data_IF_491050407893
#
_entry.id   IF_491050407893
#
_cell.length_a   1.000
_cell.length_b   1.000
_cell.length_c   1.000
_cell.angle_alpha   90.00
_cell.angle_beta   90.00
_cell.angle_gamma   90.00
#
_symmetry.space_group_name_H-M   'P 1'
#
loop_
_entity.id
_entity.type
_entity.pdbx_description
1 polymer ?
#
# COMPACT_ATOMS: atom_id res chain seq x y z
N UNK A 1 12.44 30.78 9.37
CA UNK A 1 11.81 30.50 10.81
C UNK A 1 10.67 30.97 10.08
N UNK A 2 9.76 28.84 9.83
CA UNK A 2 8.51 28.74 9.57
C UNK A 2 8.55 27.54 10.26
N UNK A 3 8.05 27.02 11.29
CA UNK A 3 8.04 26.09 12.07
C UNK A 3 7.60 26.14 13.69
N UNK A 4 6.31 26.39 13.81
CA UNK A 4 5.47 26.35 14.97
C UNK A 4 3.86 25.96 14.93
N UNK A 5 3.50 27.19 14.07
CA UNK A 5 2.20 26.80 13.60
C UNK A 5 2.01 26.11 12.61
N UNK A 6 2.62 25.22 11.66
CA UNK A 6 2.25 24.23 11.09
C UNK A 6 2.45 22.77 11.45
N UNK A 7 3.32 22.96 12.40
CA UNK A 7 3.58 21.53 13.37
C UNK A 7 2.53 21.36 14.40
N UNK A 8 1.77 22.49 14.85
CA UNK A 8 0.85 22.34 16.11
C UNK A 8 -0.50 22.42 14.82
N UNK A 9 -0.48 22.52 13.92
CA UNK A 9 -1.57 22.03 12.98
C UNK A 9 -1.83 20.51 12.23
N UNK A 10 -1.04 19.98 12.44
CA UNK A 10 -0.45 18.86 11.63
C UNK A 10 -0.50 17.54 12.57
N UNK A 11 -0.04 18.29 14.31
CA UNK A 11 -0.05 17.16 15.37
C UNK A 11 -1.75 17.26 16.01
N UNK A 12 -2.76 17.90 15.35
CA UNK A 12 -4.16 17.81 16.09
C UNK A 12 -5.05 16.99 14.59
N UNK A 13 -3.94 16.30 14.20
CA UNK A 13 -4.65 14.95 13.14
C UNK A 13 -4.36 13.41 13.40
N UNK A 14 -3.68 13.54 14.92
CA UNK A 14 -2.93 12.05 14.97
C UNK A 14 -3.93 11.06 16.35
N UNK A 15 -5.05 11.93 16.51
CA UNK A 15 -6.03 10.73 17.21
C UNK A 15 -7.13 10.73 16.50
N UNK A 16 -7.65 9.92 15.47
CA UNK A 16 -8.57 9.99 14.90
C UNK A 16 -8.90 8.73 14.20
N UNK A 17 -9.62 8.04 14.97
CA UNK A 17 -10.21 6.59 14.41
C UNK A 17 -11.46 6.50 13.29
N UNK A 18 -10.77 6.29 11.56
CA UNK A 18 -11.50 5.90 10.13
C UNK A 18 -12.18 4.50 11.01
N UNK A 19 -13.83 5.15 10.92
CA UNK A 19 -15.05 4.29 11.30
C UNK A 19 -16.01 3.58 10.33
N UNK A 20 -15.89 4.19 9.31
CA UNK A 20 -16.59 3.99 8.04
C UNK A 20 -16.00 4.88 6.86
N UNK A 21 -16.82 4.05 5.62
CA UNK A 21 -15.93 4.59 4.35
C UNK A 21 -17.58 5.07 3.21
N UNK A 22 -17.05 6.70 2.82
CA UNK A 22 -18.39 6.53 2.09
C UNK A 22 -18.33 6.11 1.00
N UNK A 23 -19.30 5.25 0.27
CA UNK A 23 -19.26 4.57 -0.67
C UNK A 23 -20.37 4.97 -2.23
N UNK A 24 -21.24 5.51 -1.67
CA UNK A 24 -21.84 6.36 -2.47
C UNK A 24 -23.30 6.99 -1.61
N UNK A 25 -24.21 7.61 -2.84
CA UNK A 25 -25.04 8.76 -2.44
C UNK A 25 -26.53 8.21 -2.98
N UNK A 26 -27.26 8.11 -1.85
CA UNK A 26 -29.12 7.36 -2.09
C UNK A 26 -30.32 8.77 -2.43
N UNK A 27 -30.68 8.86 -3.66
CA UNK A 27 -31.92 9.34 -3.20
C UNK A 27 -30.99 10.97 -3.63
N UNK A 28 -32.03 11.99 -3.16
CA UNK A 28 -31.82 13.70 -3.58
C UNK A 28 -31.79 14.52 -2.46
N UNK A 29 -31.74 13.70 -0.91
CA UNK A 29 -32.01 13.72 0.63
C UNK A 29 -30.87 13.83 0.96
N UNK A 30 -29.42 13.79 0.77
CA UNK A 30 -27.76 13.98 1.10
C UNK A 30 -27.87 12.64 1.60
N UNK A 31 -28.82 11.38 1.77
CA UNK A 31 -28.43 10.07 2.24
C UNK A 31 -27.30 9.70 1.68
N UNK A 32 -26.02 9.19 2.68
CA UNK A 32 -25.00 8.27 2.07
C UNK A 32 -25.11 6.93 2.69
N UNK A 33 -24.42 6.22 1.22
CA UNK A 33 -23.97 4.81 2.12
C UNK A 33 -22.86 4.75 2.04
N UNK A 34 -22.58 4.17 3.55
CA UNK A 34 -21.99 3.80 4.06
C UNK A 34 -21.09 2.65 4.56
N UNK A 35 -19.88 2.51 4.02
CA UNK A 35 -19.50 1.20 4.58
C UNK A 35 -18.92 0.89 6.01
N UNK A 36 -19.17 0.07 6.80
CA UNK A 36 -18.61 0.00 7.74
C UNK A 36 -17.66 -0.27 8.49
N UNK A 37 -16.24 0.07 8.95
CA UNK A 37 -15.19 -0.69 9.50
C UNK A 37 -14.81 -0.20 11.00
N UNK A 38 -15.98 -0.39 11.80
CA UNK A 38 -15.75 -0.41 12.99
C UNK A 38 -16.63 -1.87 13.25
N UNK A 39 -16.10 -2.30 14.38
CA UNK A 39 -16.91 -3.47 15.08
C UNK A 39 -17.79 -3.17 16.29
N UNK A 40 -17.73 -1.70 16.29
CA UNK A 40 -18.81 -1.32 17.42
C UNK A 40 -20.02 -0.75 16.89
N UNK A 41 -20.99 -1.20 16.79
CA UNK A 41 -22.18 -0.71 15.84
C UNK A 41 -22.43 0.38 16.25
N UNK A 42 -22.11 0.89 18.21
CA UNK A 42 -23.05 2.43 18.17
C UNK A 42 -22.32 3.71 17.89
N UNK A 43 -21.59 3.60 17.34
CA UNK A 43 -20.69 4.75 15.96
C UNK A 43 -21.60 5.42 15.81
N UNK A 44 -22.92 4.71 14.92
CA UNK A 44 -23.61 4.95 14.11
C UNK A 44 -24.93 5.09 14.17
N UNK A 45 -25.40 5.76 15.38
CA UNK A 45 -26.67 5.98 16.20
C UNK A 45 -26.87 8.22 16.21
N UNK A 46 -27.91 7.50 16.23
CA UNK A 46 -28.74 9.33 16.14
C UNK A 46 -27.93 10.09 17.23
N UNK A 47 -27.39 11.33 16.70
CA UNK A 47 -26.56 12.12 17.61
C UNK A 47 -25.09 11.90 17.59
N UNK A 48 -24.54 11.00 16.98
CA UNK A 48 -23.10 10.80 16.74
C UNK A 48 -22.19 11.65 16.27
N UNK A 49 -21.36 12.34 16.54
CA UNK A 49 -20.74 12.86 15.81
C UNK A 49 -19.33 12.50 15.66
N UNK A 50 -18.93 12.38 14.16
CA UNK A 50 -17.81 11.99 13.31
C UNK A 50 -17.04 13.37 12.28
N UNK A 51 -15.59 13.23 12.22
CA UNK A 51 -14.74 14.23 11.13
C UNK A 51 -14.99 13.57 10.22
N UNK A 52 -14.93 14.26 8.91
CA UNK A 52 -14.64 14.17 7.90
C UNK A 52 -13.40 13.79 7.32
N UNK A 53 -12.66 12.65 7.28
CA UNK A 53 -11.41 12.97 6.77
C UNK A 53 -10.16 13.72 6.42
N UNK A 54 -8.96 14.15 6.62
CA UNK A 54 -8.45 15.08 6.71
C UNK A 54 -9.24 16.62 6.37
N UNK A 55 -10.30 16.51 7.64
CA UNK A 55 -11.07 17.97 7.94
C UNK A 55 -11.20 17.89 9.82
N UNK A 56 -10.97 19.55 10.05
CA UNK A 56 -12.11 19.58 10.83
C UNK A 56 -13.80 19.41 10.74
N UNK A 57 -13.85 19.27 9.55
CA UNK A 57 -15.53 19.11 9.53
C UNK A 57 -16.23 18.03 10.26
N UNK A 58 -16.99 18.53 11.16
CA UNK A 58 -17.68 17.95 11.86
C UNK A 58 -19.41 17.28 11.00
N UNK A 59 -19.73 16.17 11.08
CA UNK A 59 -21.28 15.60 10.43
C UNK A 59 -21.97 14.61 11.84
N UNK A 60 -22.83 15.71 12.31
CA UNK A 60 -23.94 15.16 13.50
C UNK A 60 -24.93 13.71 12.42
N UNK A 61 -24.85 12.70 13.05
CA UNK A 61 -26.14 11.83 12.26
C UNK A 61 -27.30 11.97 12.66
N UNK A 62 -28.25 12.22 11.77
CA UNK A 62 -29.89 12.77 11.84
C UNK A 62 -30.36 11.46 11.84
N UNK A 63 -29.92 10.87 10.95
CA UNK A 63 -30.74 9.33 10.48
C UNK A 63 -29.45 8.08 10.12
N UNK A 64 -30.21 6.87 10.57
CA UNK A 64 -29.23 5.77 10.09
C UNK A 64 -30.51 4.76 9.42
N UNK A 65 -29.92 3.78 9.13
CA UNK A 65 -30.89 2.56 8.30
C UNK A 65 -29.90 1.51 7.82
N UNK A 66 -29.95 0.47 8.68
CA UNK A 66 -29.13 -1.08 7.68
C UNK A 66 -29.51 -1.16 6.57
N UNK A 67 -28.90 -1.62 5.43
CA UNK A 67 -29.01 -1.40 4.39
C UNK A 67 -28.54 -3.19 3.16
N UNK A 68 -27.98 -3.82 4.24
CA UNK A 68 -27.33 -5.05 4.20
C UNK A 68 -25.68 -4.62 3.71
N UNK A 69 -25.08 -4.93 3.21
CA UNK A 69 -24.13 -4.66 2.97
C UNK A 69 -23.08 -3.25 3.82
N UNK A 70 -23.84 -2.81 4.42
CA UNK A 70 -23.40 -1.64 5.00
C UNK A 70 -24.66 -0.98 5.63
N UNK A 71 -24.49 0.55 5.71
CA UNK A 71 -25.48 1.63 6.42
C UNK A 71 -26.16 2.58 5.30
N UNK A 72 -26.83 2.75 5.52
CA UNK A 72 -27.55 4.06 5.03
C UNK A 72 -27.50 5.43 6.09
N UNK A 73 -26.69 6.91 5.94
CA UNK A 73 -26.41 7.53 7.13
C UNK A 73 -26.99 9.17 6.11
N UNK A 74 -27.99 9.91 6.78
CA UNK A 74 -27.90 10.99 6.96
C UNK A 74 -27.69 11.94 8.04
N UNK A 75 -26.77 12.97 7.29
CA UNK A 75 -26.48 13.70 8.69
C UNK A 75 -26.93 15.07 8.49
N UNK A 76 -26.52 16.00 9.72
CA UNK A 76 -27.53 17.62 9.49
C UNK A 76 -27.00 18.30 8.60
N UNK A 77 -25.68 18.30 8.48
CA UNK A 77 -24.67 19.23 7.59
C UNK A 77 -25.09 18.99 5.98
N UNK A 78 -25.64 17.62 5.30
CA UNK A 78 -24.96 17.30 4.15
C UNK A 78 -26.96 16.97 4.21
N UNK A 79 -27.40 17.55 3.01
CA UNK A 79 -28.88 17.96 3.22
C UNK A 79 -29.17 18.04 1.54
N UNK A 80 -28.26 17.67 0.61
CA UNK A 80 -28.45 17.70 -0.60
C UNK A 80 -27.46 16.88 -1.34
N UNK A 81 -27.85 15.99 -2.58
CA UNK A 81 -27.34 14.82 -3.21
C UNK A 81 -25.92 15.83 -3.53
N UNK A 82 -26.00 17.13 -4.28
CA UNK A 82 -24.47 17.65 -4.57
C UNK A 82 -23.55 17.40 -2.90
N UNK A 83 -24.07 17.47 -2.15
CA UNK A 83 -23.62 17.82 -1.23
C UNK A 83 -22.38 16.63 -0.70
N UNK A 84 -23.86 15.49 -0.81
CA UNK A 84 -23.33 13.69 -0.19
C UNK A 84 -22.60 13.39 -1.69
N UNK A 85 -22.18 14.15 -2.52
CA UNK A 85 -21.45 13.65 -3.77
C UNK A 85 -19.97 13.62 -3.43
N UNK A 86 -19.88 15.24 -2.83
CA UNK A 86 -18.56 15.30 -2.60
C UNK A 86 -17.95 14.65 -1.43
N UNK A 87 -18.87 13.58 -0.54
CA UNK A 87 -18.61 12.81 0.02
C UNK A 87 -17.89 11.37 0.12
N UNK A 88 -18.06 11.23 -1.13
CA UNK A 88 -17.75 9.90 -1.85
C UNK A 88 -15.87 9.65 -1.51
N UNK A 89 -15.61 8.35 -1.37
CA UNK A 89 -14.81 7.68 -1.38
C UNK A 89 -14.11 8.17 -0.03
N UNK A 90 -14.73 9.26 0.36
CA UNK A 90 -13.80 9.61 2.27
C UNK A 90 -14.05 8.97 3.41
N UNK A 91 -13.61 9.08 4.17
CA UNK A 91 -13.29 8.34 5.26
C UNK A 91 -14.32 9.27 7.06
N UNK A 92 -14.58 8.40 7.57
CA UNK A 92 -15.57 8.91 8.84
C UNK A 92 -14.88 8.89 9.62
N UNK A 93 -14.68 9.47 10.41
CA UNK A 93 -13.58 9.39 11.54
C UNK A 93 -14.36 10.03 13.17
N UNK A 94 -13.85 9.34 14.34
CA UNK A 94 -13.87 9.71 15.47
C UNK A 94 -12.83 9.95 15.95
N UNK A 95 -12.89 11.43 16.75
CA UNK A 95 -11.80 10.75 18.24
C UNK A 95 -11.52 10.09 19.05
N UNK A 96 -11.12 9.29 19.25
CA UNK A 96 -10.55 7.87 19.82
C UNK A 96 -9.54 8.42 20.66
N UNK A 97 -9.49 8.10 21.98
CA UNK A 97 -7.71 8.15 22.49
C UNK A 97 -7.76 7.06 22.28
N UNK A 98 -6.38 7.06 21.28
CA UNK A 98 -5.88 5.56 20.91
C UNK A 98 -5.40 5.11 22.65
N UNK A 99 -6.30 4.10 22.89
CA UNK A 99 -6.18 3.28 23.95
C UNK A 99 -5.18 2.60 23.11
N UNK A 100 -4.75 2.27 24.11
CA UNK A 100 -3.25 0.93 23.45
C UNK A 100 -3.82 -0.27 23.82
N UNK A 101 -3.87 -1.16 22.61
CA UNK A 101 -4.17 -2.17 22.03
C UNK A 101 -2.99 -2.88 22.59
N UNK A 102 -3.95 -4.41 23.33
CA UNK A 102 -3.38 -5.38 23.68
C UNK A 102 -1.78 -5.81 22.75
N UNK A 103 -0.38 -6.02 23.25
CA UNK A 103 0.97 -6.38 22.72
C UNK A 103 0.06 -7.43 21.22
N UNK A 104 0.11 -6.85 20.27
CA UNK A 104 -0.17 -7.59 19.08
C UNK A 104 -1.43 -7.41 18.34
N UNK A 105 -2.40 -6.11 18.74
CA UNK A 105 -3.46 -5.89 18.13
C UNK A 105 -3.21 -4.45 17.56
N UNK A 106 -3.57 -3.92 16.16
CA UNK A 106 -3.43 -3.13 15.45
C UNK A 106 -4.70 -2.24 14.80
N UNK A 107 -4.64 -1.12 14.36
CA UNK A 107 -5.99 -0.42 14.34
C UNK A 107 -5.58 -0.70 12.29
N UNK A 108 -6.74 -0.79 11.68
CA UNK A 108 -6.52 -1.33 10.20
C UNK A 108 -5.65 0.08 9.53
N UNK A 109 -5.88 1.10 9.80
CA UNK A 109 -5.10 2.48 9.27
C UNK A 109 -3.76 2.30 9.60
N UNK A 110 -3.45 1.64 10.29
CA UNK A 110 -1.86 1.24 11.10
C UNK A 110 -1.17 0.81 9.67
N UNK A 111 -2.43 -0.25 9.67
CA UNK A 111 -0.89 -1.03 8.67
C UNK A 111 -0.91 -0.78 7.34
N UNK A 112 -2.17 0.41 6.83
CA UNK A 112 -2.42 0.89 5.48
C UNK A 112 -0.98 1.72 4.95
N UNK A 113 -0.79 1.77 3.78
CA UNK A 113 0.63 1.55 2.81
C UNK A 113 2.32 1.14 3.73
N UNK A 114 2.20 0.39 5.09
CA UNK A 114 3.05 -0.37 5.33
C UNK A 114 3.75 -1.34 4.27
N UNK A 115 5.05 -1.45 4.39
CA UNK A 115 5.83 -2.30 3.26
C UNK A 115 5.57 -3.61 3.92
N UNK A 116 5.63 -4.56 2.91
CA UNK A 116 5.68 -5.76 3.19
C UNK A 116 6.82 -7.02 2.40
N UNK A 117 7.71 -6.99 3.47
CA UNK A 117 8.83 -7.79 2.73
C UNK A 117 8.39 -9.55 3.15
N UNK A 118 9.11 -10.18 2.38
CA UNK A 118 9.56 -11.76 2.72
C UNK A 118 10.36 -11.86 3.72
N UNK A 119 10.70 -12.63 4.02
CA UNK A 119 11.80 -13.37 5.59
C UNK A 119 13.10 -12.93 4.80
N UNK A 120 13.23 -13.35 3.00
CA UNK A 120 14.97 -13.25 2.82
C UNK A 120 15.08 -11.47 2.29
N UNK A 121 13.89 -10.91 2.59
CA UNK A 121 14.21 -9.52 2.24
C UNK A 121 13.36 -9.13 0.81
N UNK A 122 12.93 -10.11 0.41
CA UNK A 122 12.25 -9.30 -1.28
C UNK A 122 11.41 -8.25 -0.90
N UNK A 123 11.21 -7.68 -1.58
CA UNK A 123 10.16 -6.73 -1.76
C UNK A 123 8.89 -6.72 -1.84
N UNK A 124 7.61 -7.26 -1.75
CA UNK A 124 6.65 -7.50 -2.07
C UNK A 124 5.51 -6.47 -2.29
N UNK A 125 5.93 -5.22 -1.74
CA UNK A 125 5.20 -4.21 -2.39
C UNK A 125 4.94 -3.52 -0.78
N UNK A 126 3.44 -2.86 -0.77
CA UNK A 126 2.88 -1.85 0.13
C UNK A 126 1.35 -2.63 0.80
N UNK A 127 0.98 -2.56 1.87
CA UNK A 127 -0.50 -2.86 2.24
C UNK A 127 -1.38 -1.78 1.70
N UNK A 128 -2.21 -1.73 0.69
CA UNK A 128 -3.35 -0.78 -0.36
C UNK A 128 -4.74 -1.27 0.22
N UNK A 129 -5.14 -2.02 0.67
CA UNK A 129 -6.51 -2.79 1.28
C UNK A 129 -6.65 -3.80 2.60
N UNK A 130 -7.35 -3.63 3.33
CA UNK A 130 -7.81 -4.85 4.22
C UNK A 130 -9.20 -5.14 4.14
N UNK A 131 -9.17 -6.44 4.13
CA UNK A 131 -10.65 -7.38 4.19
C UNK A 131 -10.72 -8.15 5.29
N UNK A 132 -11.91 -8.72 5.84
CA UNK A 132 -12.08 -9.69 6.53
C UNK A 132 -12.78 -11.07 5.19
N UNK A 133 -12.29 -12.34 6.11
CA UNK A 133 -12.97 -12.98 6.13
C UNK A 133 -13.39 -14.18 7.23
N UNK A 134 -13.84 -15.16 7.13
CA UNK A 134 -14.05 -16.11 8.02
C UNK A 134 -13.18 -16.61 9.18
N UNK A 135 -11.90 -16.74 8.07
CA UNK A 135 -10.54 -17.39 8.70
C UNK A 135 -9.83 -16.33 9.33
N UNK A 136 -10.22 -14.46 9.04
CA UNK A 136 -9.11 -13.81 9.56
C UNK A 136 -9.04 -12.35 8.59
N UNK A 137 -8.17 -11.38 8.99
CA UNK A 137 -8.09 -11.08 7.99
C UNK A 137 -6.99 -10.88 6.87
N UNK A 138 -7.42 -10.10 5.82
CA UNK A 138 -6.61 -10.30 4.40
C UNK A 138 -6.13 -9.20 4.33
N UNK A 139 -4.35 -8.77 3.92
CA UNK A 139 -4.09 -7.81 3.52
C UNK A 139 -3.67 -7.86 1.82
N UNK A 140 -4.08 -6.89 1.17
CA UNK A 140 -4.21 -6.16 0.18
C UNK A 140 -2.63 -6.02 -0.10
N UNK A 141 -1.94 -6.60 -1.18
CA UNK A 141 -0.21 -6.08 -0.55
C UNK A 141 -0.02 -5.58 -2.49
N UNK A 142 0.13 -4.41 -2.87
CA UNK A 142 0.96 -4.03 -4.73
C UNK A 142 1.74 -3.36 -4.23
N UNK A 143 2.54 -3.44 -5.97
CA UNK A 143 3.73 -2.64 -5.74
C UNK A 143 5.07 -3.08 -5.97
N UNK A 144 5.02 -4.60 -5.39
CA UNK A 144 5.97 -5.00 -5.24
C UNK A 144 6.22 -6.19 -7.45
N UNK A 145 7.48 -6.90 -7.20
CA UNK A 145 7.63 -7.17 -8.72
C UNK A 145 6.52 -8.08 -9.07
N UNK A 146 5.51 -8.85 -8.19
CA UNK A 146 4.90 -9.85 -8.51
C UNK A 146 3.26 -9.58 -8.71
N UNK A 147 2.94 -8.00 -8.60
CA UNK A 147 1.55 -7.24 -8.72
C UNK A 147 0.71 -7.22 -7.67
N UNK A 148 0.05 -7.25 -7.11
CA UNK A 148 -1.22 -8.07 -6.18
C UNK A 148 -0.88 -9.13 -5.66
N UNK A 149 -0.85 -9.17 -4.01
CA UNK A 149 -0.87 -10.28 -3.48
C UNK A 149 -1.65 -10.49 -2.50
N UNK A 150 -2.43 -11.18 -2.20
CA UNK A 150 -3.13 -11.24 -0.87
C UNK A 150 -2.31 -12.22 0.26
N UNK A 151 -2.80 -11.77 1.06
CA UNK A 151 -1.32 -11.92 2.34
C UNK A 151 -2.51 -12.31 3.89
N UNK A 152 -2.62 -13.18 4.23
CA UNK A 152 -3.36 -13.67 5.46
C UNK A 152 -2.65 -13.26 6.28
N UNK A 153 -3.38 -12.82 7.43
CA UNK A 153 -3.32 -12.10 8.60
C UNK A 153 -2.22 -13.44 10.05
N UNK A 154 -2.37 -14.55 9.35
CA UNK A 154 -2.52 -15.83 10.13
C UNK A 154 -0.77 -15.70 10.68
N UNK A 155 -0.58 -16.57 11.79
CA UNK A 155 0.63 -16.68 12.69
C UNK A 155 1.80 -17.45 11.92
N UNK A 156 1.19 -18.56 10.77
CA UNK A 156 1.75 -19.30 10.05
C UNK A 156 2.32 -18.15 8.91
N UNK A 157 1.65 -17.17 8.12
CA UNK A 157 2.09 -16.44 7.21
C UNK A 157 2.96 -15.25 7.52
N UNK A 158 2.23 -14.69 8.48
CA UNK A 158 3.01 -13.16 9.03
C UNK A 158 3.63 -13.55 10.29
N UNK A 159 4.91 -13.35 9.97
CA UNK A 159 6.29 -13.60 11.31
C UNK A 159 6.40 -12.49 12.25
N UNK A 160 6.15 -11.66 11.44
CA UNK A 160 6.23 -10.08 12.21
C UNK A 160 4.98 -8.93 11.58
N UNK A 161 4.19 -8.52 12.44
CA UNK A 161 3.26 -7.49 12.23
C UNK A 161 3.85 -6.16 13.10
N UNK A 162 4.36 -5.48 12.17
CA UNK A 162 5.09 -3.99 13.68
C UNK A 162 4.94 -2.86 12.29
N UNK A 163 3.58 -2.28 12.22
CA UNK A 163 3.03 -1.47 11.40
C UNK A 163 3.87 -0.25 12.23
N UNK A 164 3.54 0.22 13.18
CA UNK A 164 4.19 1.55 14.21
C UNK A 164 5.62 1.72 13.43
N UNK A 165 6.59 0.47 13.34
CA UNK A 165 8.01 0.69 13.13
C UNK A 165 7.94 0.76 11.51
N UNK A 166 7.02 0.44 10.71
CA UNK A 166 7.04 0.30 9.39
C UNK A 166 7.26 -1.12 8.46
N UNK A 167 6.77 -2.20 9.01
CA UNK A 167 7.47 -3.13 9.04
C UNK A 167 6.70 -4.44 9.17
N UNK A 168 6.11 -5.47 8.05
CA UNK A 168 5.40 -6.23 7.88
C UNK A 168 6.22 -7.74 7.09
N UNK A 169 6.73 -8.53 8.26
CA UNK A 169 7.62 -9.44 7.52
C UNK A 169 6.66 -11.04 7.30
N UNK A 170 6.69 -11.44 6.16
CA UNK A 170 5.80 -12.84 6.02
C UNK A 170 7.13 -13.83 5.35
N UNK A 171 6.25 -14.61 5.60
CA UNK A 171 6.81 -16.33 5.02
C UNK A 171 6.66 -16.57 3.76
N UNK A 172 7.61 -16.87 2.93
CA UNK A 172 7.17 -16.49 1.71
C UNK A 172 6.57 -18.21 1.37
N UNK A 173 7.13 -19.15 1.91
CA UNK A 173 6.71 -21.10 1.79
C UNK A 173 4.90 -21.16 2.08
N UNK A 174 4.98 -20.64 3.13
CA UNK A 174 3.35 -20.40 3.97
C UNK A 174 2.00 -19.57 2.67
N UNK A 175 2.83 -18.53 2.18
CA UNK A 175 2.22 -17.86 1.04
C UNK A 175 2.31 -18.48 -0.47
N UNK A 176 2.96 -19.72 -0.77
CA UNK A 176 3.05 -20.75 -1.65
C UNK A 176 3.33 -19.37 -2.75
N UNK A 177 4.42 -18.54 -2.44
CA UNK A 177 5.49 -17.64 -3.38
C UNK A 177 6.85 -18.44 -3.78
N UNK A 178 6.73 -18.90 -5.31
CA UNK A 178 7.92 -19.61 -5.33
C UNK A 178 9.08 -18.35 -5.59
N UNK A 179 10.66 -18.85 -5.29
CA UNK A 179 11.62 -18.48 -5.08
C UNK A 179 11.90 -18.16 -6.74
N UNK A 180 11.75 -17.12 -7.09
CA UNK A 180 11.68 -16.27 -8.27
C UNK A 180 13.62 -16.67 -8.38
N UNK A 181 14.05 -17.53 -9.41
CA UNK A 181 15.44 -17.62 -9.78
C UNK A 181 16.31 -16.52 -9.85
N UNK A 182 17.24 -15.95 -9.27
CA UNK A 182 18.37 -14.90 -9.01
C UNK A 182 18.65 -14.61 -10.67
N UNK A 183 17.81 -13.78 -11.25
CA UNK A 183 18.64 -13.51 -12.67
C UNK A 183 19.79 -12.99 -12.38
N UNK A 184 20.99 -13.95 -12.76
CA UNK A 184 22.26 -13.88 -13.01
C UNK A 184 22.59 -12.44 -14.15
N UNK A 185 22.89 -12.07 -13.79
CA UNK A 185 23.53 -10.69 -15.00
C UNK A 185 24.66 -11.37 -16.33
N UNK A 186 24.47 -11.58 -17.18
CA UNK A 186 25.05 -12.13 -18.03
C UNK A 186 26.99 -10.96 -17.39
N UNK A 187 27.54 -11.72 -17.01
CA UNK A 187 28.90 -11.45 -16.78
C UNK A 187 29.74 -10.69 -17.70
N UNK A 188 29.72 -8.95 -17.92
CA UNK A 188 30.03 -8.66 -19.47
C UNK A 188 31.27 -9.16 -20.36
N UNK A 189 31.00 -9.49 -21.22
CA UNK A 189 31.85 -9.81 -22.16
C UNK A 189 33.14 -9.04 -22.42
N UNK A 190 34.48 -9.63 -21.04
CA UNK A 190 35.63 -9.42 -21.35
C UNK A 190 35.96 -8.74 -23.24
N UNK A 191 36.13 -7.43 -23.50
CA UNK A 191 36.99 -7.33 -24.46
C UNK A 191 38.37 -7.07 -24.17
N UNK A 192 39.47 -8.25 -24.16
CA UNK A 192 40.96 -8.39 -23.84
C UNK A 192 41.29 -7.72 -24.81
N UNK A 193 41.81 -6.48 -25.37
CA UNK A 193 42.08 -5.65 -26.30
C UNK A 193 43.85 -6.71 -26.11
N UNK A 194 44.12 -7.06 -26.64
CA UNK A 194 45.68 -8.05 -26.87
C UNK A 194 46.49 -7.36 -28.08
N UNK A 195 47.22 -6.27 -27.44
CA UNK A 195 48.17 -5.99 -28.04
C UNK A 195 49.96 -6.50 -28.13
N UNK A 196 50.31 -6.95 -29.42
CA UNK A 196 51.84 -6.88 -29.84
C UNK A 196 52.64 -8.38 -29.04
N UNK A 197 52.99 -9.16 -30.42
CA UNK A 197 54.61 -8.87 -30.98
C UNK A 197 55.35 -10.75 -30.07
N UNK A 198 56.21 -11.02 -31.45
CA UNK A 198 56.90 -12.16 -31.35
C UNK A 198 57.02 -12.80 -32.84
N UNK A 199 58.06 -12.55 -33.61
CA UNK A 199 59.40 -12.40 -33.77
C UNK A 199 59.31 -13.32 -34.71
N UNK A 200 60.01 -13.34 -36.07
CA UNK A 200 61.30 -14.03 -36.50
C UNK A 200 61.58 -13.49 -38.15
N UNK A 201 63.09 -13.29 -38.47
CA UNK A 201 63.35 -12.97 -39.25
C UNK A 201 64.68 -14.37 -39.82
N UNK A 202 65.26 -14.75 -40.83
CA UNK A 202 65.47 -14.11 -41.93
C UNK A 202 65.66 -15.10 -42.83
N UNK A 203 66.02 -14.53 -44.33
CA UNK A 203 66.18 -15.27 -45.48
C UNK A 203 65.99 -15.05 -46.58
N UNK A 204 66.93 -14.61 -47.35
CA UNK A 204 67.64 -13.63 -48.76
C UNK A 204 67.87 -14.89 -49.71
N UNK A 205 68.15 -14.94 -50.83
CA UNK A 205 67.05 -13.87 -51.83
C UNK A 205 67.06 -14.31 -53.30
N UNK A 206 66.66 -13.82 -54.30
CA UNK A 206 67.35 -13.97 -56.15
C UNK A 206 66.03 -14.24 -56.13
N UNK A 207 65.74 -14.65 -57.63
CA UNK A 207 66.16 -13.48 -58.94
C UNK A 207 65.35 -13.66 -60.15
N UNK A 208 64.94 -12.61 -61.08
CA UNK A 208 64.60 -12.84 -62.34
C UNK A 208 63.06 -13.19 -62.78
N UNK A 209 62.60 -12.71 -63.85
CA UNK A 209 62.75 -11.97 -64.99
C UNK A 209 61.93 -11.60 -65.97
N UNK A 210 61.65 -11.11 -66.25
CA UNK A 210 60.65 -10.08 -67.18
C UNK A 210 59.15 -10.94 -67.90
N UNK A 211 59.00 -10.51 -69.48
CA UNK A 211 58.03 -9.17 -69.26
C UNK A 211 56.58 -9.44 -70.05
N UNK A 212 55.75 -8.22 -70.26
CA UNK A 212 54.73 -7.90 -71.07
C UNK A 212 55.02 -8.72 -73.11
N UNK A 213 54.39 -8.32 -74.04
CA UNK A 213 52.74 -8.63 -74.25
C UNK A 213 52.75 -9.65 -75.55
N UNK A 214 51.81 -9.75 -75.86
CA UNK A 214 51.14 -8.85 -76.96
C UNK A 214 49.53 -8.20 -77.10
#
# INVERSE_FOLDING_TARGET
MTGSADMARERLAQDRLAIGQVRGVQGLRGVLRVEVLSDDATRFVLGSRMFLEDSDRLLTVAWVQDDGPGLLVRFEEVTSREAADALRERYLEIAAPIEPLPKGEYYWHELMNVPVLAEDGEDLGAVVDIFRTGGGEILVVRGGRRGEILVPTVRTVVRELAPREGRIVVDREALGLEAEPVSRRPRGRRTTRALKRGEALPGEPASGDDPAPP
#
